data_IF_216433215307
#
_entry.id   IF_216433215307
#
_cell.length_a   1.000
_cell.length_b   1.000
_cell.length_c   1.000
_cell.angle_alpha   90.00
_cell.angle_beta   90.00
_cell.angle_gamma   90.00
#
_symmetry.space_group_name_H-M   'P 1'
#
loop_
_entity.id
_entity.type
_entity.pdbx_description
1 polymer ?
#
# COMPACT_ATOMS: atom_id res chain seq x y z
N UNK A 1 1.99 -11.94 6.02
CA UNK A 1 1.06 -11.70 5.66
C UNK A 1 1.58 -9.76 4.88
N UNK A 2 0.41 -8.94 4.78
CA UNK A 2 1.66 -7.48 4.31
C UNK A 2 0.12 -6.80 5.02
N UNK A 3 1.31 -5.45 5.22
CA UNK A 3 -0.02 -4.58 5.28
C UNK A 3 -0.33 -3.98 3.94
N UNK A 4 -1.48 -3.09 3.88
CA UNK A 4 -2.03 -2.46 2.80
C UNK A 4 -2.42 -1.02 2.98
N UNK A 5 -2.29 -0.20 1.66
CA UNK A 5 -2.26 1.29 2.12
C UNK A 5 -3.56 0.85 0.83
N UNK A 6 -4.55 1.90 1.64
CA UNK A 6 -5.80 2.24 1.64
C UNK A 6 -6.79 3.80 0.78
N UNK A 7 -7.72 3.53 0.82
CA UNK A 7 -8.60 4.85 0.30
C UNK A 7 -7.98 6.33 0.93
N UNK A 8 -7.45 6.45 2.07
CA UNK A 8 -7.45 7.66 2.79
C UNK A 8 -5.60 7.84 1.82
N UNK A 9 -5.14 6.94 1.71
CA UNK A 9 -3.31 7.66 0.62
C UNK A 9 -4.00 8.32 -0.72
N UNK A 10 -5.04 8.32 -1.08
CA UNK A 10 -5.37 8.69 -2.50
C UNK A 10 -5.63 10.24 -2.37
N UNK A 11 -4.56 10.93 -2.99
CA UNK A 11 -4.04 12.30 -3.00
C UNK A 11 -3.61 12.99 -1.86
N UNK A 12 -3.03 12.01 -1.42
CA UNK A 12 -2.00 12.67 -0.07
C UNK A 12 -0.53 12.08 -0.21
N UNK A 13 -0.36 11.02 -0.21
CA UNK A 13 1.13 10.54 -0.30
C UNK A 13 1.69 11.42 0.05
N UNK A 14 1.46 11.43 1.72
CA UNK A 14 2.54 11.93 2.52
C UNK A 14 3.69 11.58 2.93
N UNK A 15 4.44 10.07 2.49
CA UNK A 15 5.36 9.67 2.57
C UNK A 15 6.02 9.42 3.70
N UNK A 16 5.36 10.07 5.33
CA UNK A 16 5.94 9.02 6.83
C UNK A 16 6.28 7.67 6.63
N UNK A 17 5.52 7.09 6.66
CA UNK A 17 5.64 5.97 5.99
C UNK A 17 6.87 5.08 5.59
N UNK A 18 7.31 5.89 4.55
CA UNK A 18 8.72 5.11 3.76
C UNK A 18 9.68 5.25 4.64
N UNK A 19 9.79 6.60 5.36
CA UNK A 19 10.95 6.89 6.85
C UNK A 19 11.14 5.49 7.34
N UNK A 20 10.37 5.24 7.79
CA UNK A 20 9.83 3.89 9.14
C UNK A 20 9.90 2.75 8.30
N UNK A 21 10.10 2.55 7.16
CA UNK A 21 9.73 1.01 6.81
C UNK A 21 11.71 0.24 6.50
N UNK A 22 11.65 -0.80 7.12
CA UNK A 22 12.98 -1.03 7.67
C UNK A 22 13.42 -2.02 6.39
N UNK A 23 12.70 -2.45 5.65
CA UNK A 23 12.72 -2.91 4.55
C UNK A 23 12.21 -2.59 2.69
N UNK A 24 12.60 -0.83 3.09
CA UNK A 24 12.48 -0.06 1.74
C UNK A 24 10.96 -0.89 0.92
N UNK A 25 10.49 -1.17 1.19
CA UNK A 25 9.40 -1.88 0.84
C UNK A 25 7.96 -0.82 0.35
N UNK A 26 8.23 0.19 0.26
CA UNK A 26 6.93 0.88 -0.11
C UNK A 26 7.29 1.87 -1.18
N UNK A 27 6.65 1.65 -2.60
CA UNK A 27 6.67 2.84 -3.89
C UNK A 27 5.52 3.26 -4.04
N UNK A 28 5.91 4.34 -4.93
CA UNK A 28 5.51 5.31 -5.78
C UNK A 28 4.70 4.98 -6.80
N UNK A 29 3.62 5.03 -7.29
CA UNK A 29 2.97 4.52 -8.17
C UNK A 29 4.01 4.27 -9.97
N UNK A 30 5.04 5.39 -10.03
CA UNK A 30 5.86 5.37 -10.79
C UNK A 30 7.18 3.75 -11.11
N UNK A 31 7.05 3.71 -10.01
CA UNK A 31 8.28 2.53 -9.33
C UNK A 31 7.70 1.25 -9.25
N UNK A 32 6.01 0.90 -9.39
CA UNK A 32 5.34 -0.11 -9.79
C UNK A 32 5.01 -1.03 -11.49
N UNK A 33 4.56 -1.70 -11.14
CA UNK A 33 4.14 -2.62 -12.59
C UNK A 33 3.18 -1.71 -13.34
N UNK A 34 2.19 -0.89 -12.20
CA UNK A 34 1.22 -0.09 -12.98
C UNK A 34 1.52 0.91 -14.32
N UNK A 35 0.29 0.84 -15.27
CA UNK A 35 0.15 1.25 -16.21
C UNK A 35 -0.75 2.63 -16.63
N UNK A 36 -0.55 3.77 -17.08
CA UNK A 36 -1.34 4.98 -17.59
C UNK A 36 -2.36 4.40 -18.27
N UNK A 37 -3.90 4.06 -17.22
CA UNK A 37 -4.85 3.47 -17.54
C UNK A 37 -5.57 2.15 -16.48
N UNK A 38 -4.62 1.54 -15.31
CA UNK A 38 -4.98 0.78 -14.22
C UNK A 38 -6.06 1.88 -13.27
N UNK A 39 -6.64 0.94 -12.91
CA UNK A 39 -7.28 1.70 -11.70
C UNK A 39 -6.97 2.14 -10.83
N UNK A 40 -5.74 2.06 -10.15
CA UNK A 40 -4.60 1.82 -8.95
C UNK A 40 -3.64 3.15 -9.44
N UNK A 41 -3.74 3.57 -10.57
CA UNK A 41 -2.15 3.99 -11.61
C UNK A 41 -1.53 5.20 -10.76
N UNK A 42 -2.19 6.14 -10.22
CA UNK A 42 -1.39 7.03 -10.13
C UNK A 42 -1.71 7.94 -8.34
N UNK A 43 -2.72 7.48 -7.47
CA UNK A 43 -3.57 7.97 -6.62
C UNK A 43 -2.77 7.96 -5.21
N UNK A 44 -1.53 6.80 -4.94
CA UNK A 44 -1.92 6.34 -3.20
C UNK A 44 0.18 5.69 -3.55
N UNK A 45 0.39 5.52 -2.74
CA UNK A 45 1.70 4.60 -2.49
C UNK A 45 0.94 2.85 -2.14
N UNK A 46 2.19 2.21 -2.81
CA UNK A 46 1.77 1.05 -2.59
C UNK A 46 3.13 0.24 -1.76
N UNK A 47 2.75 -1.06 -0.98
CA UNK A 47 2.98 -2.01 -0.11
C UNK A 47 3.17 -2.90 -0.81
N UNK A 48 5.08 -3.17 -1.00
CA UNK A 48 5.23 -4.98 -1.91
C UNK A 48 4.96 -6.18 -1.01
N UNK A 49 4.04 -6.75 -1.03
CA UNK A 49 3.57 -7.65 -0.25
C UNK A 49 4.32 -8.83 -0.19
N UNK A 50 5.53 -9.17 -0.98
CA UNK A 50 6.03 -10.16 -0.23
C UNK A 50 7.52 -9.75 -0.11
N UNK A 51 7.80 -8.23 -0.01
CA UNK A 51 8.98 -7.50 0.90
C UNK A 51 8.27 -7.54 2.16
N UNK A 52 7.09 -6.80 2.33
CA UNK A 52 6.87 -6.76 3.76
C UNK A 52 7.33 -7.78 4.58
N UNK A 53 7.46 -7.12 5.95
CA UNK A 53 7.63 -7.52 6.80
C UNK A 53 6.73 -8.34 8.37
N UNK A 54 5.65 -7.63 7.76
CA UNK A 54 4.70 -7.45 9.12
C UNK A 54 5.30 -7.01 10.34
N UNK A 55 6.26 -5.98 10.19
CA UNK A 55 6.81 -5.46 11.59
C UNK A 55 5.51 -4.05 11.89
N UNK A 56 4.34 -3.21 11.15
CA UNK A 56 3.63 -2.22 11.81
C UNK A 56 4.33 -1.41 11.75
N UNK A 57 5.46 -1.00 11.82
CA UNK A 57 5.90 0.53 11.79
C UNK A 57 5.50 1.55 11.21
N UNK A 58 4.63 1.23 9.93
CA UNK A 58 4.36 2.44 8.93
C UNK A 58 3.16 2.78 9.23
N UNK A 59 2.13 1.92 9.88
CA UNK A 59 0.58 2.01 10.46
C UNK A 59 0.72 3.30 11.46
N UNK A 60 1.04 3.95 12.60
CA UNK A 60 1.11 4.95 13.31
C UNK A 60 1.57 5.81 12.76
N UNK A 61 2.04 5.98 11.60
CA UNK A 61 3.36 7.04 11.03
C UNK A 61 2.36 7.52 9.92
N UNK A 62 1.03 6.84 9.62
CA UNK A 62 0.23 7.76 8.33
C UNK A 62 -0.42 8.31 9.01
N UNK A 63 -0.39 9.87 8.75
CA UNK A 63 -1.74 10.78 9.09
C UNK A 63 -2.84 10.76 8.79
N UNK A 64 -3.30 10.15 8.16
CA UNK A 64 -4.99 9.91 7.26
C UNK A 64 -4.96 8.04 7.52
N UNK A 65 -4.34 7.71 8.34
CA UNK A 65 -4.54 6.36 8.66
C UNK A 65 -4.87 5.33 7.37
N UNK A 66 -4.28 5.48 6.59
CA UNK A 66 -4.33 4.51 5.63
C UNK A 66 -4.10 3.60 5.18
N UNK A 67 -3.39 2.95 6.33
CA UNK A 67 -2.17 1.65 6.48
C UNK A 67 -3.46 0.38 7.60
N UNK A 68 -3.46 -0.51 6.46
CA UNK A 68 -4.04 -1.81 8.03
C UNK A 68 -3.17 -3.26 7.40
N UNK A 69 -3.26 -3.80 8.82
CA UNK A 69 -2.98 -4.97 8.13
C UNK A 69 -4.33 -5.86 7.26
N UNK A 70 -3.74 -6.62 6.26
CA UNK A 70 -4.39 -7.24 5.28
C UNK A 70 -5.72 -7.96 6.15
N UNK A 71 -5.77 -8.56 7.17
CA UNK A 71 -6.98 -9.06 7.60
C UNK A 71 -7.31 -8.22 8.42
N UNK A 72 -7.23 -6.72 8.84
CA UNK A 72 -7.94 -5.69 9.21
C UNK A 72 -8.00 -4.72 8.38
N UNK A 73 -8.34 -4.29 6.85
CA UNK A 73 -8.37 -3.66 6.03
C UNK A 73 -10.32 -3.97 5.97
N UNK A 74 -10.65 -2.27 6.32
CA UNK A 74 -12.23 -2.31 6.21
C UNK A 74 -12.84 -2.61 4.96
N UNK A 75 -14.30 -3.33 5.31
CA UNK A 75 -15.03 -3.95 4.05
C UNK A 75 -15.07 -3.21 2.96
N UNK A 76 -15.04 -1.45 3.02
CA UNK A 76 -14.98 -0.60 2.04
C UNK A 76 -14.53 -0.54 1.49
N UNK A 77 -13.25 -0.78 1.84
CA UNK A 77 -11.73 -0.71 1.15
C UNK A 77 -10.96 -2.12 0.74
N UNK A 78 -12.01 -2.94 0.50
CA UNK A 78 -11.78 -4.42 0.22
C UNK A 78 -11.16 -4.68 -0.99
N UNK A 79 -11.22 -3.66 -1.64
CA UNK A 79 -10.46 -3.84 -2.94
C UNK A 79 -9.09 -3.37 -3.22
N UNK A 80 -8.34 -2.28 -1.95
CA UNK A 80 -7.05 -1.68 -2.52
C UNK A 80 -6.26 -2.97 -1.79
N UNK A 81 -6.84 -4.12 -1.29
CA UNK A 81 -5.57 -5.50 -1.11
C UNK A 81 -5.29 -5.79 -2.15
N UNK A 82 -6.13 -5.97 -3.70
CA UNK A 82 -5.97 -6.18 -4.39
C UNK A 82 -5.40 -5.50 -5.56
N UNK A 83 -5.35 -4.11 -5.03
CA UNK A 83 -4.53 -2.89 -5.82
C UNK A 83 -2.96 -3.03 -5.39
N UNK A 84 -2.70 -3.70 -4.33
CA UNK A 84 -1.78 -3.47 -3.33
C UNK A 84 -0.57 -4.78 -4.57
N UNK A 85 -1.13 -5.71 -4.41
CA UNK A 85 -0.76 -6.86 -5.03
C UNK A 85 -0.45 -7.05 -6.69
N UNK A 86 -1.28 -6.33 -7.02
CA UNK A 86 -1.30 -5.89 -8.73
C UNK A 86 -0.22 -5.11 -9.44
N UNK A 87 0.06 -4.13 -8.20
CA UNK A 87 0.91 -2.82 -8.79
C UNK A 87 1.96 -3.83 -8.71
N UNK A 88 2.67 -5.01 -8.30
CA UNK A 88 3.89 -6.16 -8.46
C UNK A 88 3.35 -7.14 -9.06
N UNK A 89 2.79 -7.19 -9.80
CA UNK A 89 2.09 -8.46 -10.62
C UNK A 89 2.43 -9.77 -9.33
N UNK A 90 1.50 -9.70 -8.12
CA UNK A 90 1.28 -10.80 -7.35
C UNK A 90 -0.11 -10.99 -7.57
N UNK A 91 0.09 -12.41 -7.40
CA UNK A 91 -1.45 -12.59 -7.28
C UNK A 91 -2.43 -12.25 -5.63
N UNK A 92 -3.33 -11.88 -5.52
CA UNK A 92 -3.95 -11.38 -3.69
C UNK A 92 -4.41 -13.26 -3.39
N UNK A 93 -4.47 -12.97 -2.31
CA UNK A 93 -4.61 -14.09 -1.63
C UNK A 93 -6.66 -14.45 -1.30
#
# INVERSE_FOLDING_TARGET
>A
MTYIIAEPCVDVQDRACVDVCPVDCIYEPEDTELSEGDEAYKMMLYIHPEECIDCGACEPECPVEAIFPEDEVPDEWSEYTAYNYEAFAVAPP
#
